data_IF_665650170553
#
_entry.id   IF_665650170553
#
_cell.length_a   1.000
_cell.length_b   1.000
_cell.length_c   1.000
_cell.angle_alpha   90.00
_cell.angle_beta   90.00
_cell.angle_gamma   90.00
#
_symmetry.space_group_name_H-M   'P 1'
#
loop_
_entity.id
_entity.type
_entity.pdbx_description
1 polymer ?
#
# COMPACT_ATOMS: atom_id res chain seq x y z
N UNK A 1 -1.06 -11.06 -18.76
CA UNK A 1 -0.09 -11.98 -18.45
C UNK A 1 -0.94 -13.14 -19.24
N UNK A 2 -0.06 -14.33 -19.05
CA UNK A 2 -0.63 -15.85 -19.57
C UNK A 2 -1.55 -16.68 -19.09
N UNK A 3 -1.41 -16.22 -17.63
CA UNK A 3 -2.42 -17.14 -16.78
C UNK A 3 -3.96 -16.10 -16.91
N UNK A 4 -4.29 -15.22 -17.71
CA UNK A 4 -5.16 -14.37 -17.24
C UNK A 4 -5.47 -13.83 -18.92
N UNK A 5 -5.41 -14.46 -19.85
CA UNK A 5 -5.32 -14.10 -21.12
C UNK A 5 -6.76 -14.76 -21.79
N UNK A 6 -7.39 -15.43 -21.21
CA UNK A 6 -8.71 -16.21 -21.68
C UNK A 6 -9.70 -16.56 -20.48
N UNK A 7 -11.00 -16.23 -20.61
CA UNK A 7 -11.74 -16.89 -19.40
C UNK A 7 -11.62 -18.30 -18.55
N UNK A 8 -11.51 -19.07 -19.41
CA UNK A 8 -10.88 -20.58 -18.84
C UNK A 8 -9.50 -20.17 -17.82
N UNK A 9 -9.15 -19.26 -17.95
CA UNK A 9 -7.82 -19.24 -17.72
C UNK A 9 -7.06 -18.37 -16.64
N UNK A 10 -8.39 -17.32 -16.13
CA UNK A 10 -8.76 -16.86 -15.16
C UNK A 10 -9.44 -17.31 -14.81
N UNK A 11 -10.17 -18.25 -14.46
CA UNK A 11 -11.04 -18.81 -14.11
C UNK A 11 -10.24 -19.98 -12.96
N UNK A 12 -9.60 -20.77 -13.68
CA UNK A 12 -8.17 -21.73 -13.61
C UNK A 12 -6.95 -21.35 -12.51
N UNK A 13 -6.77 -20.10 -12.67
CA UNK A 13 -5.67 -19.15 -12.05
C UNK A 13 -6.58 -18.59 -10.63
N UNK A 14 -8.23 -18.12 -11.14
CA UNK A 14 -8.75 -17.39 -9.45
C UNK A 14 -8.60 -18.61 -8.59
N UNK A 15 -9.34 -19.91 -8.98
CA UNK A 15 -9.68 -21.14 -7.99
C UNK A 15 -8.39 -21.32 -7.37
N UNK A 16 -7.09 -21.80 -8.06
CA UNK A 16 -6.05 -22.47 -7.47
C UNK A 16 -5.44 -21.24 -6.47
N UNK A 17 -5.80 -19.79 -6.67
CA UNK A 17 -5.54 -18.77 -5.81
C UNK A 17 -6.68 -19.18 -4.28
N UNK A 18 -8.06 -19.19 -4.53
CA UNK A 18 -9.13 -19.68 -4.09
C UNK A 18 -8.69 -20.79 -2.98
N UNK A 19 -8.13 -21.72 -3.32
CA UNK A 19 -8.10 -23.27 -2.86
C UNK A 19 -6.92 -23.29 -2.18
N UNK A 20 -5.59 -21.86 -2.28
CA UNK A 20 -4.36 -21.91 -1.80
C UNK A 20 -4.68 -21.05 0.15
N UNK A 21 -5.71 -19.97 -0.37
CA UNK A 21 -6.43 -19.24 0.98
C UNK A 21 -7.19 -20.56 1.56
N UNK A 22 -7.61 -21.30 0.96
CA UNK A 22 -8.91 -22.21 1.90
C UNK A 22 -8.32 -23.06 2.74
N UNK A 23 -6.45 -23.73 1.82
CA UNK A 23 -5.95 -24.78 2.45
C UNK A 23 -5.54 -24.07 3.74
N UNK A 24 -4.89 -23.01 3.66
CA UNK A 24 -4.24 -22.35 4.81
C UNK A 24 -5.02 -21.65 5.64
N UNK A 25 -6.29 -21.76 5.71
CA UNK A 25 -6.92 -20.81 6.64
C UNK A 25 -6.61 -19.06 6.28
N UNK A 26 -6.28 -18.56 5.26
CA UNK A 26 -6.36 -17.06 5.29
C UNK A 26 -7.60 -16.60 4.96
N UNK A 27 -8.22 -15.76 5.87
CA UNK A 27 -9.36 -14.70 5.28
C UNK A 27 -9.57 -14.18 4.31
N UNK A 28 -8.54 -13.94 3.24
CA UNK A 28 -8.66 -13.01 1.94
C UNK A 28 -7.70 -13.67 1.37
N UNK A 29 -7.59 -12.53 0.19
CA UNK A 29 -6.30 -12.92 -0.68
C UNK A 29 -6.38 -10.85 -1.39
N UNK A 30 -4.59 -10.35 -1.12
CA UNK A 30 -4.48 -9.35 -1.62
C UNK A 30 -3.66 -9.50 -3.13
N UNK A 31 -4.12 -9.14 -4.21
CA UNK A 31 -3.71 -8.88 -5.69
C UNK A 31 -2.53 -7.83 -5.10
N UNK A 32 -1.55 -7.67 -5.97
CA UNK A 32 -0.20 -6.88 -6.24
C UNK A 32 0.58 -7.27 -7.33
N UNK A 33 -0.14 -6.67 -8.57
CA UNK A 33 -0.22 -6.56 -9.67
C UNK A 33 0.76 -5.45 -10.05
N UNK A 34 1.69 -5.13 -10.29
CA UNK A 34 2.35 -4.33 -10.73
C UNK A 34 2.88 -3.97 -12.23
N UNK A 35 2.19 -3.40 -12.99
CA UNK A 35 0.91 -2.81 -12.63
C UNK A 35 -0.15 -3.30 -14.01
N UNK A 36 -1.17 -3.57 -14.23
CA UNK A 36 -1.99 -3.22 -15.32
C UNK A 36 -1.96 -1.95 -15.99
N UNK A 37 -1.56 -2.11 -17.21
CA UNK A 37 -1.36 -0.99 -17.82
C UNK A 37 -2.66 -0.69 -18.82
N UNK A 38 -2.98 0.70 -18.80
CA UNK A 38 -4.31 1.47 -19.07
C UNK A 38 -4.41 1.32 -20.81
N UNK A 39 -3.12 1.05 -21.45
CA UNK A 39 -3.32 0.98 -22.46
C UNK A 39 -3.29 -0.78 -23.22
N UNK A 40 -3.55 -1.25 -22.60
CA UNK A 40 -3.01 -2.86 -22.70
C UNK A 40 -3.89 -3.62 -22.45
N UNK A 41 -3.51 -4.81 -22.84
CA UNK A 41 -4.84 -5.94 -22.53
C UNK A 41 -4.68 -6.58 -21.07
N UNK A 42 -4.07 -6.13 -20.01
CA UNK A 42 -3.91 -6.18 -18.81
C UNK A 42 -4.82 -5.43 -17.92
N UNK A 43 -5.82 -4.06 -18.34
CA UNK A 43 -6.71 -3.78 -18.16
C UNK A 43 -7.89 -4.21 -17.83
N UNK A 44 -7.80 -4.99 -18.99
CA UNK A 44 -9.45 -6.21 -18.96
C UNK A 44 -8.63 -7.34 -18.05
N UNK A 45 -8.02 -7.78 -18.27
CA UNK A 45 -7.18 -8.86 -17.73
C UNK A 45 -7.62 -8.93 -16.14
N UNK A 46 -7.05 -7.67 -15.67
CA UNK A 46 -7.08 -7.76 -14.33
C UNK A 46 -8.54 -7.26 -13.66
N UNK A 47 -9.16 -6.76 -14.82
CA UNK A 47 -10.95 -6.04 -14.67
C UNK A 47 -11.27 -7.60 -14.22
N UNK A 48 -11.53 -8.54 -14.65
CA UNK A 48 -12.02 -9.97 -15.20
C UNK A 48 -11.51 -10.81 -14.05
N UNK A 49 -10.06 -11.09 -13.81
CA UNK A 49 -9.63 -11.65 -12.56
C UNK A 49 -10.11 -11.15 -10.94
N UNK A 50 -9.85 -9.70 -10.76
CA UNK A 50 -10.44 -9.35 -9.64
C UNK A 50 -12.19 -9.57 -9.51
N UNK A 51 -12.70 -9.01 -10.46
CA UNK A 51 -14.31 -9.72 -10.37
C UNK A 51 -14.78 -10.80 -10.24
N UNK A 52 -13.80 -11.94 -10.28
CA UNK A 52 -14.07 -13.21 -10.69
C UNK A 52 -13.59 -13.66 -9.32
N UNK A 53 -12.62 -12.85 -8.90
CA UNK A 53 -11.72 -13.27 -7.16
C UNK A 53 -13.18 -12.78 -6.47
N UNK A 54 -13.62 -11.73 -6.68
CA UNK A 54 -14.53 -11.14 -5.60
C UNK A 54 -15.54 -11.85 -5.48
N UNK A 55 -16.67 -12.32 -6.68
CA UNK A 55 -17.33 -13.02 -6.91
C UNK A 55 -17.56 -14.60 -6.13
N UNK A 56 -16.32 -14.98 -5.93
CA UNK A 56 -16.11 -16.15 -5.70
C UNK A 56 -15.56 -16.29 -4.27
N UNK A 57 -14.94 -15.25 -3.67
CA UNK A 57 -14.34 -15.11 -2.20
C UNK A 57 -15.23 -14.68 -1.16
N UNK A 58 -16.57 -13.63 -2.11
CA UNK A 58 -17.64 -12.96 -0.59
C UNK A 58 -18.52 -14.86 -0.83
N UNK A 59 -18.40 -15.84 -1.54
CA UNK A 59 -19.27 -16.60 -1.44
C UNK A 59 -18.60 -17.53 0.31
N UNK A 60 -17.71 -17.62 0.40
CA UNK A 60 -16.43 -18.04 1.65
C UNK A 60 -16.60 -17.10 2.40
N UNK A 61 -17.53 -15.97 2.50
CA UNK A 61 -16.67 -15.02 3.12
C UNK A 61 -15.37 -14.62 3.55
N UNK A 62 -14.79 -14.63 2.33
CA UNK A 62 -13.59 -14.00 2.43
C UNK A 62 -13.38 -12.99 2.00
N UNK A 63 -12.17 -12.12 2.26
CA UNK A 63 -11.74 -10.35 1.95
C UNK A 63 -11.54 -10.87 0.41
N UNK A 64 -11.20 -9.87 -0.63
CA UNK A 64 -10.31 -9.33 -1.33
C UNK A 64 -10.29 -7.81 -1.80
N UNK A 65 -8.66 -7.55 -1.23
CA UNK A 65 -7.99 -6.86 -1.54
C UNK A 65 -6.90 -6.25 -2.69
N UNK A 66 -6.49 -5.11 -2.94
CA UNK A 66 -5.19 -5.05 -3.77
C UNK A 66 -4.36 -3.68 -3.12
N UNK A 67 -3.11 -4.43 -3.40
CA UNK A 67 -1.80 -2.84 -3.48
C UNK A 67 -1.73 -2.28 -4.73
N UNK A 68 -2.14 -0.93 -4.76
CA UNK A 68 -2.06 -0.26 -6.46
C UNK A 68 -1.10 0.92 -6.16
N UNK A 69 -0.74 1.89 -7.24
CA UNK A 69 -0.31 2.74 -7.95
C UNK A 69 -0.21 4.00 -6.34
N UNK A 70 0.60 4.39 -6.19
CA UNK A 70 -0.01 5.81 -5.78
C UNK A 70 -0.58 6.69 -6.52
N UNK A 71 -0.88 6.89 -7.59
CA UNK A 71 -1.88 7.18 -7.97
C UNK A 71 -1.48 8.45 -8.71
N UNK A 72 -0.06 8.83 -8.26
CA UNK A 72 0.47 10.18 -8.65
C UNK A 72 1.94 10.13 -8.83
N UNK A 73 2.81 10.78 -8.92
CA UNK A 73 3.96 10.70 -8.55
C UNK A 73 4.59 11.85 -7.67
N UNK A 74 5.54 12.19 -7.20
CA UNK A 74 6.01 12.81 -5.91
C UNK A 74 5.66 14.72 -6.61
N UNK A 75 5.83 15.02 -7.51
CA UNK A 75 5.42 16.10 -8.25
C UNK A 75 4.12 16.20 -8.77
N UNK A 76 3.19 15.41 -8.06
CA UNK A 76 2.07 15.59 -8.45
C UNK A 76 1.00 15.52 -10.14
N UNK A 77 1.83 14.40 -10.63
CA UNK A 77 2.14 14.02 -11.94
C UNK A 77 0.86 12.89 -11.81
N UNK A 78 -0.08 12.69 -12.82
CA UNK A 78 -0.75 11.31 -12.54
C UNK A 78 -0.64 10.01 -13.14
N UNK A 79 -0.16 8.80 -12.77
CA UNK A 79 0.05 7.95 -13.13
C UNK A 79 -0.55 7.22 -13.94
N UNK A 80 -0.65 7.52 -15.35
CA UNK A 80 -1.84 6.96 -16.34
C UNK A 80 -2.64 5.46 -16.17
N UNK A 81 -1.48 4.53 -15.86
CA UNK A 81 -1.71 3.25 -15.06
C UNK A 81 -2.74 3.29 -14.05
N UNK A 82 -2.37 3.95 -13.10
CA UNK A 82 -3.74 3.76 -11.78
C UNK A 82 -5.43 3.92 -12.50
N UNK A 83 -5.33 4.28 -14.09
CA UNK A 83 -6.54 4.30 -14.69
C UNK A 83 -7.28 2.73 -15.23
N UNK A 84 -5.80 1.66 -14.93
CA UNK A 84 -5.98 0.68 -15.18
C UNK A 84 -7.36 -0.19 -14.07
N UNK A 85 -7.55 0.39 -12.94
CA UNK A 85 -8.15 0.07 -11.89
C UNK A 85 -9.50 0.99 -11.62
N UNK A 86 -10.36 -0.06 -12.44
CA UNK A 86 -11.95 0.33 -13.06
C UNK A 86 -12.80 0.56 -12.02
N UNK A 87 -14.10 1.50 -12.46
CA UNK A 87 -15.28 1.16 -11.34
C UNK A 87 -15.55 -0.26 -10.90
N UNK A 88 -15.67 -1.39 -11.72
CA UNK A 88 -16.09 -2.78 -11.46
C UNK A 88 -15.06 -3.18 -10.50
N UNK A 89 -13.50 -2.64 -10.53
CA UNK A 89 -12.65 -3.22 -9.69
C UNK A 89 -13.05 -2.55 -8.02
N UNK A 90 -13.31 -0.92 -8.34
CA UNK A 90 -13.68 -0.91 -6.72
C UNK A 90 -14.37 -1.02 -6.36
N UNK A 91 -15.82 -1.22 -7.22
CA UNK A 91 -16.69 -2.21 -6.36
C UNK A 91 -16.54 -3.64 -6.02
N UNK A 92 -15.46 -4.40 -6.21
CA UNK A 92 -15.05 -5.69 -6.36
C UNK A 92 -14.17 -5.80 -5.04
N UNK A 93 -13.65 -5.44 -4.46
CA UNK A 93 -11.86 -4.75 -3.73
C UNK A 93 -13.26 -4.56 -2.00
N UNK A 94 -12.73 -5.11 -1.25
CA UNK A 94 -13.11 -4.69 0.16
C UNK A 94 -12.13 -3.12 -0.03
N UNK A 95 -10.60 -3.06 -0.20
CA UNK A 95 -9.89 -2.21 -0.19
C UNK A 95 -9.17 -1.83 -0.84
N UNK A 96 -8.82 -0.63 -0.92
CA UNK A 96 -7.06 -0.31 -1.33
C UNK A 96 -6.04 -0.15 -0.66
N UNK A 97 -4.91 -0.97 -0.91
CA UNK A 97 -3.69 -0.59 0.09
C UNK A 97 -2.93 0.16 -1.00
N UNK A 98 -2.72 2.07 -1.00
CA UNK A 98 -2.23 2.79 -1.38
C UNK A 98 -1.06 2.68 -1.33
N UNK A 99 0.12 2.18 -2.16
CA UNK A 99 1.55 2.41 -2.49
C UNK A 99 2.02 3.93 -2.31
N UNK A 100 2.04 4.74 -1.20
CA UNK A 100 2.23 6.01 -1.13
C UNK A 100 4.17 6.18 -0.94
N UNK A 101 4.22 5.24 -1.61
CA UNK A 101 5.96 4.95 -1.26
C UNK A 101 7.16 5.21 -2.63
N UNK A 102 8.06 4.92 -2.81
CA UNK A 102 8.94 4.40 -3.81
C UNK A 102 8.86 5.27 -5.35
N UNK A 103 7.94 7.16 -4.34
CA UNK A 103 7.92 7.97 -5.67
C UNK A 103 9.27 8.57 -6.53
N UNK A 104 10.48 8.05 -5.77
CA UNK A 104 12.31 8.28 -6.29
C UNK A 104 12.83 8.03 -5.00
N UNK A 105 14.25 8.53 -5.38
CA UNK A 105 15.16 8.98 -4.54
C UNK A 105 15.23 9.51 -3.43
N UNK A 106 15.88 9.79 -2.51
CA UNK A 106 15.64 11.41 -1.45
C UNK A 106 14.17 11.56 -1.15
N UNK A 107 13.99 12.85 -0.83
CA UNK A 107 12.78 13.39 -0.30
C UNK A 107 11.66 12.94 -1.30
N UNK A 108 11.55 12.31 -2.01
CA UNK A 108 10.68 12.08 -3.41
C UNK A 108 9.88 10.87 -3.08
N UNK A 109 10.94 9.87 -1.67
CA UNK A 109 10.71 8.54 -1.69
C UNK A 109 9.27 8.44 -0.99
N UNK A 110 8.95 9.19 0.39
CA UNK A 110 7.55 9.25 0.92
C UNK A 110 7.31 10.36 1.69
N UNK A 111 7.67 11.43 1.23
CA UNK A 111 7.35 12.63 2.03
C UNK A 111 5.56 12.29 2.42
N UNK A 112 5.44 13.31 3.81
CA UNK A 112 4.15 13.65 3.84
C UNK A 112 2.74 14.30 2.43
N UNK A 113 3.67 15.03 1.83
CA UNK A 113 3.36 15.83 0.94
C UNK A 113 2.15 15.04 -0.21
N UNK A 114 3.78 13.82 -0.62
CA UNK A 114 3.17 12.98 -1.83
C UNK A 114 2.34 11.65 -1.00
N UNK A 115 1.97 11.51 0.00
CA UNK A 115 1.21 10.39 0.82
C UNK A 115 -0.28 11.62 0.88
N UNK A 116 -0.35 12.80 0.87
CA UNK A 116 -1.68 13.58 0.84
C UNK A 116 -2.36 13.66 -0.58
N UNK A 117 -1.15 13.59 -1.65
CA UNK A 117 -1.42 13.71 -3.02
C UNK A 117 -2.25 12.35 -3.64
N UNK A 118 -1.09 11.20 -3.15
CA UNK A 118 -1.93 10.00 -3.46
C UNK A 118 -3.30 9.19 -2.87
N UNK A 119 -3.43 9.58 -1.84
CA UNK A 119 -4.81 9.71 -0.99
C UNK A 119 -5.96 10.39 -1.46
N UNK A 120 -5.52 11.54 -1.48
CA UNK A 120 -6.74 12.38 -2.34
C UNK A 120 -6.89 12.14 -4.13
N UNK A 121 -6.16 11.70 -4.82
CA UNK A 121 -5.97 10.99 -6.21
C UNK A 121 -6.84 9.70 -6.27
N UNK A 122 -6.84 9.25 -5.17
CA UNK A 122 -7.79 7.73 -4.80
C UNK A 122 -9.48 7.99 -4.38
N UNK A 123 -9.46 8.63 -3.48
CA UNK A 123 -10.55 9.89 -3.17
C UNK A 123 -11.18 10.39 -3.84
N UNK A 124 -10.82 11.04 -4.59
CA UNK A 124 -11.56 12.48 -4.99
C UNK A 124 -11.30 12.47 -6.28
N UNK A 125 -9.98 12.17 -6.83
CA UNK A 125 -10.37 12.09 -8.48
C UNK A 125 -10.80 10.63 -8.76
N UNK A 126 -10.43 9.63 -8.29
CA UNK A 126 -10.97 8.64 -8.63
C UNK A 126 -12.57 7.90 -7.72
N UNK A 127 -12.70 8.90 -6.88
CA UNK A 127 -13.96 8.63 -6.42
C UNK A 127 -14.37 7.39 -5.32
N UNK A 128 -12.97 6.49 -4.78
CA UNK A 128 -13.11 5.62 -4.29
C UNK A 128 -13.38 6.20 -2.58
N UNK A 129 -14.43 5.28 -2.27
CA UNK A 129 -14.97 5.90 -0.69
C UNK A 129 -13.70 5.49 0.25
N UNK A 130 -13.50 6.89 0.93
CA UNK A 130 -13.06 6.95 2.25
C UNK A 130 -12.34 5.55 2.71
N UNK A 131 -13.14 4.95 3.40
CA UNK A 131 -13.42 3.75 4.05
C UNK A 131 -12.69 2.30 3.34
N UNK A 132 -12.45 2.56 1.81
CA UNK A 132 -11.81 1.80 1.30
C UNK A 132 -10.32 2.58 0.35
N UNK A 133 -10.27 3.76 1.11
CA UNK A 133 -8.60 3.76 0.72
C UNK A 133 -7.77 3.17 1.81
N UNK A 134 -6.86 2.81 1.96
CA UNK A 134 -5.67 2.97 2.90
C UNK A 134 -4.47 2.85 2.76
N UNK A 135 -3.77 4.06 3.00
CA UNK A 135 -2.48 4.51 2.94
C UNK A 135 -1.63 4.27 3.48
N UNK A 136 -0.58 3.61 2.52
CA UNK A 136 0.47 2.84 2.79
C UNK A 136 1.59 3.67 3.41
N UNK A 137 2.63 3.19 4.15
CA UNK A 137 3.62 3.71 4.80
C UNK A 137 5.02 2.54 4.47
N UNK A 138 6.15 3.57 4.37
CA UNK A 138 7.33 2.31 4.27
C UNK A 138 8.35 2.25 5.57
N UNK A 139 8.68 1.10 6.20
CA UNK A 139 8.92 0.77 7.19
C UNK A 139 11.19 1.09 6.44
N UNK A 140 11.27 1.54 5.30
CA UNK A 140 12.76 1.66 4.81
C UNK A 140 12.88 3.02 4.37
N UNK A 141 14.42 3.01 4.08
CA UNK A 141 14.90 4.57 3.19
C UNK A 141 15.25 4.17 1.91
N UNK A 142 15.43 5.29 1.13
CA UNK A 142 15.81 4.90 -0.42
C UNK A 142 17.17 6.25 -0.29
N UNK A 143 18.11 6.25 -1.17
CA UNK A 143 18.34 4.91 -1.99
C UNK A 143 19.16 4.00 -1.40
N UNK A 144 19.39 4.19 -0.17
CA UNK A 144 19.99 3.09 0.79
C UNK A 144 19.38 1.40 0.61
N UNK A 145 18.07 1.24 0.59
CA UNK A 145 17.44 0.09 0.69
C UNK A 145 17.38 -0.23 2.58
N UNK A 146 18.25 0.47 2.98
CA UNK A 146 18.16 0.32 4.62
C UNK A 146 16.71 0.03 5.06
N UNK A 147 16.52 -1.32 6.30
CA UNK A 147 15.20 -0.86 6.79
C UNK A 147 15.26 0.19 7.88
N UNK A 148 14.22 0.49 8.45
CA UNK A 148 14.22 1.11 9.58
C UNK A 148 14.85 0.66 10.85
N UNK A 149 14.77 -0.49 11.05
CA UNK A 149 16.46 -0.89 12.23
C UNK A 149 17.43 -0.86 12.22
N UNK A 150 17.61 -0.92 11.06
CA UNK A 150 19.12 -0.58 10.29
C UNK A 150 19.79 0.76 10.83
N UNK A 151 18.54 1.73 9.75
CA UNK A 151 18.76 2.73 10.36
C UNK A 151 19.07 3.72 11.63
N UNK A 152 18.37 2.66 12.69
CA UNK A 152 18.20 3.12 14.25
C UNK A 152 19.53 2.39 14.32
N UNK A 153 19.97 1.36 14.01
CA UNK A 153 21.23 0.73 14.69
C UNK A 153 22.60 1.46 14.21
N UNK A 154 22.43 2.15 13.14
CA UNK A 154 23.56 2.97 12.76
C UNK A 154 23.34 4.60 13.12
N UNK A 155 21.99 5.08 14.17
CA UNK A 155 22.01 6.53 14.65
C UNK A 155 20.92 6.14 15.19
N UNK A 156 20.83 5.65 16.60
CA UNK A 156 19.99 5.81 17.40
C UNK A 156 19.09 6.35 17.55
N UNK A 157 19.32 8.01 16.84
CA UNK A 157 18.18 9.23 17.17
C UNK A 157 17.49 9.56 15.86
N UNK A 158 17.98 8.44 14.87
CA UNK A 158 16.92 8.52 13.40
C UNK A 158 15.63 8.18 13.88
N UNK A 159 15.30 7.89 14.97
CA UNK A 159 13.65 7.22 15.17
C UNK A 159 12.57 9.16 15.24
N UNK A 160 13.40 10.14 15.22
CA UNK A 160 12.84 11.74 14.98
C UNK A 160 12.89 12.16 13.88
N UNK A 161 13.77 12.11 13.07
CA UNK A 161 14.32 12.17 11.94
C UNK A 161 13.40 11.38 10.46
N UNK A 162 13.18 11.85 9.13
CA UNK A 162 13.00 11.36 8.20
C UNK A 162 14.45 11.57 7.32
N UNK A 163 15.78 11.86 7.67
CA UNK A 163 17.12 11.59 7.06
C UNK A 163 17.98 10.94 7.55
N UNK A 164 18.97 9.93 7.31
CA UNK A 164 19.84 9.94 8.04
C UNK A 164 21.02 9.06 7.47
N UNK A 165 22.37 8.98 8.31
CA UNK A 165 23.48 8.39 7.19
C UNK A 165 23.74 7.12 7.39
N UNK A 166 23.55 6.22 6.53
CA UNK A 166 24.14 4.85 6.62
C UNK A 166 24.74 3.98 5.49
N UNK A 167 26.13 3.21 5.85
CA UNK A 167 26.91 2.97 5.16
C UNK A 167 27.66 3.88 3.93
N UNK A 168 27.66 5.13 4.46
CA UNK A 168 28.06 6.29 3.62
C UNK A 168 27.04 6.89 2.48
N UNK A 169 25.95 6.54 2.84
CA UNK A 169 24.86 7.09 1.77
C UNK A 169 23.75 7.85 2.71
N UNK A 170 23.00 8.97 2.18
CA UNK A 170 21.71 9.54 2.77
C UNK A 170 20.88 8.94 3.24
N UNK A 171 20.31 7.85 3.94
CA UNK A 171 18.75 7.42 3.57
C UNK A 171 17.85 8.88 3.99
N UNK A 172 16.57 8.40 3.10
CA UNK A 172 15.55 9.33 3.15
C UNK A 172 14.41 7.85 3.58
N UNK A 173 13.60 8.44 4.91
CA UNK A 173 12.81 7.42 5.04
C UNK A 173 11.57 8.01 6.04
N UNK A 174 10.78 7.55 6.85
CA UNK A 174 10.19 8.17 7.98
C UNK A 174 10.18 7.55 9.07
N UNK A 175 10.45 9.04 9.81
CA UNK A 175 10.44 8.88 11.27
C UNK A 175 9.61 8.56 12.00
N UNK A 176 9.01 8.49 13.36
CA UNK A 176 8.05 8.41 14.17
C UNK A 176 7.54 9.87 13.69
N UNK A 177 7.71 10.82 13.63
CA UNK A 177 7.08 12.24 13.49
C UNK A 177 6.04 12.45 12.56
N UNK A 178 6.56 11.82 11.42
CA UNK A 178 5.85 11.46 9.79
C UNK A 178 5.43 10.80 9.77
N UNK A 179 5.47 9.20 10.51
CA UNK A 179 4.16 8.25 10.37
C UNK A 179 3.06 8.72 10.98
N UNK A 180 3.43 9.01 12.32
CA UNK A 180 2.34 9.78 12.95
C UNK A 180 1.26 10.81 12.22
N UNK A 181 1.95 11.98 11.64
CA UNK A 181 1.10 13.01 10.91
C UNK A 181 0.34 12.05 9.97
N UNK A 182 1.09 11.26 9.04
CA UNK A 182 0.25 10.38 8.35
C UNK A 182 -0.75 9.24 8.32
N UNK A 183 -0.83 8.97 9.65
CA UNK A 183 -1.83 8.22 10.83
C UNK A 183 -2.87 8.80 10.98
N UNK A 184 -2.71 10.06 11.48
CA UNK A 184 -3.45 11.09 11.76
C UNK A 184 -4.54 11.56 10.47
N UNK A 185 -3.52 11.66 9.47
CA UNK A 185 -4.44 11.94 8.61
C UNK A 185 -5.32 11.12 7.72
N UNK A 186 -4.88 10.11 8.04
CA UNK A 186 -5.61 8.22 7.65
C UNK A 186 -6.79 8.72 8.35
N UNK A 187 -6.95 8.62 10.12
CA UNK A 187 -7.83 8.67 10.77
C UNK A 187 -8.70 9.80 10.60
N UNK A 188 -8.59 10.79 10.02
CA UNK A 188 -9.35 11.86 9.76
C UNK A 188 -9.64 11.96 8.42
N UNK A 189 -9.51 11.34 6.99
CA UNK A 189 -9.82 11.11 5.92
C UNK A 189 -9.79 9.87 5.18
N UNK A 190 -9.79 8.84 5.60
CA UNK A 190 -9.29 7.33 4.69
C UNK A 190 -9.86 6.09 5.48
N UNK A 191 -9.37 4.73 5.25
CA UNK A 191 -9.88 4.07 5.45
C UNK A 191 -8.59 3.34 6.61
N UNK A 192 -8.09 3.51 6.71
CA UNK A 192 -6.62 3.05 7.33
C UNK A 192 -4.96 3.56 7.07
N UNK A 193 -4.06 2.61 7.57
CA UNK A 193 -2.67 2.62 7.37
C UNK A 193 -2.13 1.28 6.86
N UNK A 194 -1.83 0.77 5.99
CA UNK A 194 -1.27 -0.24 5.58
C UNK A 194 0.64 0.15 5.66
N UNK A 195 1.18 -0.85 5.73
CA UNK A 195 3.00 -1.03 6.22
C UNK A 195 3.91 -1.93 4.69
N UNK A 196 4.29 -0.95 4.50
CA UNK A 196 5.71 -2.10 3.72
C UNK A 196 7.30 -1.96 4.55
N UNK A 197 7.38 -2.37 5.52
CA UNK A 197 7.01 -3.80 5.68
C UNK A 197 7.24 -4.09 7.41
N UNK A 198 6.85 -4.51 8.08
CA UNK A 198 6.82 -5.03 9.45
C UNK A 198 8.11 -5.87 10.44
N UNK A 199 9.15 -6.39 9.53
CA UNK A 199 10.08 -6.78 9.57
C UNK A 199 11.07 -6.24 9.70
N UNK A 200 10.94 -4.83 9.33
CA UNK A 200 12.04 -3.67 9.11
C UNK A 200 11.87 -2.49 10.08
N UNK A 201 10.39 -2.90 11.11
CA UNK A 201 10.91 -2.39 12.36
C UNK A 201 11.32 -2.75 13.34
N UNK A 202 11.82 -1.77 13.47
CA UNK A 202 12.91 -2.31 15.29
C UNK A 202 11.65 -2.90 16.29
N UNK A 203 12.15 -3.71 17.31
CA UNK A 203 12.53 -4.16 18.35
C UNK A 203 12.11 -3.45 19.73
N UNK A 204 12.93 -2.36 19.74
CA UNK A 204 12.72 -1.44 20.32
C UNK A 204 11.32 -0.61 20.12
N UNK A 205 10.62 -0.98 21.07
CA UNK A 205 8.59 -0.61 21.57
C UNK A 205 8.97 1.11 21.37
N UNK A 206 9.97 1.75 22.30
CA UNK A 206 9.83 3.04 22.34
C UNK A 206 9.91 3.81 21.26
N UNK A 207 10.64 2.75 20.39
CA UNK A 207 11.38 3.48 18.35
C UNK A 207 10.30 3.19 17.44
N UNK A 208 9.70 1.71 17.72
CA UNK A 208 8.54 1.45 16.50
C UNK A 208 7.45 2.19 16.35
N UNK A 209 7.30 2.06 14.59
CA UNK A 209 6.92 2.86 13.61
C UNK A 209 5.51 1.92 13.91
N UNK A 210 5.26 0.77 14.04
CA UNK A 210 4.23 0.60 14.31
C UNK A 210 2.97 0.57 15.54
N UNK A 211 4.65 0.99 16.76
CA UNK A 211 3.77 1.31 18.02
C UNK A 211 3.50 2.69 17.71
N UNK A 212 4.52 3.95 17.43
CA UNK A 212 3.81 5.07 16.70
C UNK A 212 2.07 4.74 15.92
N UNK A 213 2.43 4.14 15.23
CA UNK A 213 0.73 3.86 14.41
C UNK A 213 -0.65 3.52 15.44
N UNK A 214 -0.14 2.72 16.20
CA UNK A 214 -0.81 1.86 17.29
C UNK A 214 -1.23 3.33 18.14
N UNK A 215 0.13 3.97 18.89
CA UNK A 215 -0.55 4.70 19.74
C UNK A 215 -1.44 6.53 19.26
N UNK A 216 -1.17 6.78 17.85
CA UNK A 216 -1.90 7.74 16.93
C UNK A 216 -3.17 6.99 16.87
N UNK A 217 -3.56 6.07 16.23
CA UNK A 217 -5.00 5.30 16.79
C UNK A 217 -5.48 5.14 17.94
N UNK A 218 -4.51 4.79 18.93
CA UNK A 218 -5.26 4.64 20.45
C UNK A 218 -5.92 6.23 20.79
N UNK A 219 -4.70 7.74 20.61
CA UNK A 219 -5.61 8.71 20.80
C UNK A 219 -6.35 9.44 20.03
N UNK A 220 -6.72 8.90 19.23
CA UNK A 220 -8.09 9.59 18.21
C UNK A 220 -9.18 8.98 18.76
N UNK A 221 -9.37 7.65 19.51
CA UNK A 221 -10.59 6.77 19.71
C UNK A 221 -10.40 6.70 21.36
N UNK A 222 -10.49 7.47 22.52
CA UNK A 222 -9.90 7.29 23.54
C UNK A 222 -11.11 6.43 24.53
#
# INVERSE_FOLDING_TARGET
MAATNTPEKIKKFGNAIIAIAKQYGFDGVDIDWEHPRNDGPSKQQYEDLMVYLSAELKKQNMLLTAAVLSGVTPEGVIYWDSAAQTDKVINAVDWFNVMAYDGGDGERHSSYEFAVMSAKYWKETRKVPAHKVVLGVPFYGRPSWASYAAILQANPDAYNTDISMINGMQAHYNGIPTIQRKTQYALENLGGIMIWEISQDTTDTSKSLLQAISNTVRAYHP
#
